data_IF_443250630456
#
_entry.id   IF_443250630456
#
_cell.length_a   1.000
_cell.length_b   1.000
_cell.length_c   1.000
_cell.angle_alpha   90.00
_cell.angle_beta   90.00
_cell.angle_gamma   90.00
#
_symmetry.space_group_name_H-M   'P 1'
#
loop_
_entity.id
_entity.type
_entity.pdbx_description
1 polymer ?
#
# COMPACT_ATOMS: atom_id res chain seq x y z
N UNK A 1 3.84 14.06 -6.61
CA UNK A 1 3.55 12.93 -4.89
C UNK A 1 2.69 11.66 -5.92
N UNK A 2 3.06 10.62 -6.20
CA UNK A 2 3.11 9.77 -7.01
C UNK A 2 1.95 8.25 -6.37
N UNK A 3 1.88 8.19 -5.10
CA UNK A 3 1.44 7.55 -4.32
C UNK A 3 -0.21 8.08 -4.02
N UNK A 4 -0.98 6.73 -4.58
CA UNK A 4 -2.25 6.90 -4.15
C UNK A 4 -2.88 6.24 -2.89
N UNK A 5 -3.43 6.87 -1.77
CA UNK A 5 -4.05 6.15 -0.16
C UNK A 5 -5.94 6.62 -0.72
N UNK A 6 -6.44 5.34 -1.13
CA UNK A 6 -7.82 5.41 -0.74
C UNK A 6 -8.49 4.63 0.60
N UNK A 7 -9.48 5.12 0.97
CA UNK A 7 -10.35 4.27 1.57
C UNK A 7 -11.78 4.25 1.10
N UNK A 8 -12.49 3.10 1.71
CA UNK A 8 -13.71 2.58 1.00
C UNK A 8 -14.49 1.66 2.38
N UNK A 9 -15.73 1.80 2.87
CA UNK A 9 -16.39 1.49 3.78
C UNK A 9 -16.62 -0.14 3.54
N UNK A 10 -16.53 -0.74 2.25
CA UNK A 10 -16.60 -2.25 2.60
C UNK A 10 -15.79 -2.88 1.06
N UNK A 11 -15.48 -4.10 1.17
CA UNK A 11 -14.44 -4.42 0.17
C UNK A 11 -15.40 -4.31 -1.03
N UNK A 12 -16.84 -4.48 -1.45
CA UNK A 12 -17.04 -4.41 -2.46
C UNK A 12 -17.27 -2.79 -3.07
N UNK A 13 -17.12 -1.98 -2.61
CA UNK A 13 -16.72 -0.79 -2.24
C UNK A 13 -15.27 -0.56 -2.98
N UNK A 14 -14.76 -0.51 -2.41
CA UNK A 14 -13.18 -0.62 -2.52
C UNK A 14 -12.94 -1.36 -3.90
N UNK A 15 -13.28 -2.34 -4.36
CA UNK A 15 -13.36 -2.83 -5.56
C UNK A 15 -13.53 -1.78 -6.66
N UNK A 16 -14.76 -1.09 -6.48
CA UNK A 16 -15.44 -0.59 -7.47
C UNK A 16 -14.85 0.27 -7.55
N UNK A 17 -14.36 1.32 -6.52
CA UNK A 17 -13.30 2.82 -6.41
C UNK A 17 -12.02 2.10 -7.04
N UNK A 18 -11.07 1.06 -6.92
CA UNK A 18 -10.15 0.73 -7.84
C UNK A 18 -10.49 0.53 -8.92
N UNK A 19 -11.71 -0.39 -9.83
CA UNK A 19 -11.48 -0.29 -11.17
C UNK A 19 -12.16 1.45 -11.76
N UNK A 20 -12.88 2.26 -11.11
CA UNK A 20 -12.97 3.19 -11.89
C UNK A 20 -11.69 4.88 -11.74
N UNK A 21 -10.98 3.94 -10.83
CA UNK A 21 -9.67 5.08 -11.03
C UNK A 21 -8.61 4.22 -12.25
N UNK A 22 -8.36 2.82 -12.45
CA UNK A 22 -7.62 2.04 -13.20
C UNK A 22 -8.12 2.99 -14.49
N UNK A 23 -9.92 2.28 -15.01
CA UNK A 23 -10.45 3.02 -16.09
C UNK A 23 -10.13 4.79 -16.07
N UNK A 24 -10.19 5.68 -14.87
CA UNK A 24 -10.11 6.80 -15.43
C UNK A 24 -8.22 7.54 -15.48
N UNK A 25 -7.65 6.87 -14.89
CA UNK A 25 -6.12 7.33 -15.17
C UNK A 25 -5.90 6.60 -16.30
N UNK A 26 -5.93 5.70 -16.47
CA UNK A 26 -5.58 4.50 -17.97
C UNK A 26 -5.68 5.64 -18.87
N UNK A 27 -7.49 6.31 -19.25
CA UNK A 27 -7.79 7.54 -20.31
C UNK A 27 -6.63 8.29 -20.24
N UNK A 28 -5.72 8.74 -19.42
CA UNK A 28 -4.78 9.71 -19.28
C UNK A 28 -3.47 9.27 -18.93
N UNK A 29 -3.06 8.19 -19.37
CA UNK A 29 -1.69 7.27 -19.63
C UNK A 29 -1.55 6.81 -18.54
N UNK A 30 -2.20 6.98 -17.00
CA UNK A 30 -1.47 6.90 -15.47
C UNK A 30 -1.72 5.54 -15.18
N UNK A 31 -0.72 4.56 -15.50
CA UNK A 31 -0.77 2.90 -14.75
C UNK A 31 -0.15 3.37 -13.49
N UNK A 32 -1.31 2.93 -12.40
CA UNK A 32 -0.90 2.37 -10.70
C UNK A 32 -0.38 1.39 -11.39
N UNK A 33 0.26 0.90 -10.01
CA UNK A 33 1.37 -0.16 -9.85
C UNK A 33 1.76 -0.20 -8.20
N UNK A 34 2.44 -1.10 -7.58
CA UNK A 34 2.67 -1.36 -6.66
C UNK A 34 1.15 -1.02 -5.58
N UNK A 35 0.25 -2.40 -5.77
CA UNK A 35 -0.83 -2.50 -4.75
C UNK A 35 -0.34 -2.85 -3.71
N UNK A 36 -0.95 -1.98 -2.37
CA UNK A 36 -0.98 -2.36 -0.97
C UNK A 36 -2.85 -2.39 -0.72
N UNK A 37 -2.98 -3.24 0.60
CA UNK A 37 -4.31 -3.27 0.89
C UNK A 37 -4.37 -4.31 2.34
N UNK A 38 -5.29 -3.94 3.45
CA UNK A 38 -5.20 -4.51 4.42
C UNK A 38 -6.28 -5.68 4.21
N UNK A 39 -6.83 -5.70 3.14
CA UNK A 39 -7.73 -6.58 2.78
C UNK A 39 -6.91 -7.87 1.61
N UNK A 40 -6.75 -8.92 2.03
CA UNK A 40 -6.72 -10.52 0.98
C UNK A 40 -7.84 -10.14 0.11
N UNK A 41 -8.69 -10.33 0.23
CA UNK A 41 -10.02 -10.06 -0.42
C UNK A 41 -9.92 -9.28 -1.83
N UNK A 42 -9.67 -7.95 -1.15
CA UNK A 42 -9.40 -6.85 -2.22
C UNK A 42 -7.54 -7.20 -3.23
N UNK A 43 -6.59 -8.14 -2.88
CA UNK A 43 -5.07 -8.37 -3.30
C UNK A 43 -5.47 -9.76 -4.34
N UNK A 44 -6.58 -10.13 -3.72
CA UNK A 44 -6.89 -11.65 -4.65
C UNK A 44 -7.83 -11.22 -5.73
N UNK A 45 -8.67 -10.05 -5.68
CA UNK A 45 -9.50 -9.93 -6.82
C UNK A 45 -8.87 -8.95 -8.07
N UNK A 46 -7.61 -7.84 -7.28
CA UNK A 46 -6.84 -7.56 -8.16
C UNK A 46 -5.67 -8.40 -8.81
N UNK A 47 -5.38 -9.17 -8.10
CA UNK A 47 -4.49 -10.28 -8.82
C UNK A 47 -5.00 -10.77 -9.79
N UNK A 48 -6.44 -11.08 -9.85
CA UNK A 48 -7.45 -11.65 -10.79
C UNK A 48 -8.04 -10.64 -12.11
N UNK A 49 -8.14 -9.64 -11.78
CA UNK A 49 -8.61 -8.75 -12.67
C UNK A 49 -7.39 -7.81 -13.51
N UNK A 50 -6.75 -7.80 -12.85
CA UNK A 50 -5.00 -6.78 -13.89
C UNK A 50 -4.54 -8.25 -14.10
N UNK A 51 -4.55 -9.49 -13.86
CA UNK A 51 -3.65 -10.21 -14.28
C UNK A 51 -2.53 -10.66 -14.05
N UNK A 52 -2.02 -11.84 -14.13
CA UNK A 52 -0.38 -12.32 -13.19
C UNK A 52 0.37 -11.46 -15.02
N UNK A 53 0.10 -11.34 -15.97
CA UNK A 53 1.03 -10.56 -17.07
C UNK A 53 0.78 -9.51 -16.96
N UNK A 54 0.49 -8.29 -16.33
CA UNK A 54 1.24 -6.84 -16.40
C UNK A 54 2.31 -6.78 -15.22
N UNK A 55 3.79 -7.17 -15.92
CA UNK A 55 4.64 -7.56 -15.56
C UNK A 55 5.04 -5.55 -14.32
N UNK A 56 4.47 -5.17 -14.76
CA UNK A 56 4.73 -3.54 -13.68
C UNK A 56 3.19 -3.74 -12.52
N UNK A 57 2.77 -4.83 -12.18
CA UNK A 57 1.39 -4.77 -11.22
C UNK A 57 2.35 -5.89 -10.29
N UNK A 58 3.32 -5.17 -9.17
CA UNK A 58 3.88 -5.49 -8.13
C UNK A 58 2.76 -5.71 -6.87
N UNK A 59 2.12 -6.85 -6.31
CA UNK A 59 1.48 -6.77 -5.14
C UNK A 59 2.30 -7.11 -4.20
N UNK A 60 2.63 -6.35 -2.95
CA UNK A 60 3.06 -6.32 -1.96
C UNK A 60 2.74 -6.68 -0.90
N UNK A 61 1.84 -7.87 -0.37
CA UNK A 61 1.41 -7.85 0.92
C UNK A 61 1.86 -7.54 2.08
N UNK A 62 4.04 -7.72 1.97
CA UNK A 62 4.60 -7.74 3.52
C UNK A 62 5.51 -6.49 3.41
N UNK A 63 5.42 -5.50 2.25
CA UNK A 63 5.63 -4.09 2.09
C UNK A 63 5.23 -2.97 2.91
N UNK A 64 5.62 -2.53 3.90
CA UNK A 64 5.18 -1.59 4.48
C UNK A 64 5.12 0.00 3.63
N UNK A 65 4.51 0.51 3.18
CA UNK A 65 4.51 1.85 2.22
C UNK A 65 4.59 3.03 3.12
N UNK A 66 5.30 3.62 3.10
CA UNK A 66 5.55 5.17 3.45
C UNK A 66 4.95 5.87 3.19
N UNK A 67 4.13 6.74 3.96
CA UNK A 67 3.20 8.02 3.80
C UNK A 67 3.28 8.84 5.06
N UNK A 68 3.84 9.93 4.79
CA UNK A 68 4.45 11.15 5.99
C UNK A 68 5.03 10.97 6.31
N UNK A 69 6.07 10.19 6.22
CA UNK A 69 7.54 10.13 7.14
C UNK A 69 6.82 8.54 8.12
N UNK A 70 5.42 8.47 8.05
CA UNK A 70 5.05 7.07 8.92
C UNK A 70 5.49 5.93 7.88
N UNK A 71 5.62 4.85 8.54
CA UNK A 71 5.17 3.14 7.98
C UNK A 71 3.35 2.73 7.58
N UNK A 72 2.83 2.62 6.80
CA UNK A 72 1.46 2.32 7.14
C UNK A 72 1.51 0.39 7.14
N UNK A 73 1.31 -0.27 8.35
CA UNK A 73 1.48 -1.49 8.24
C UNK A 73 -0.23 -2.23 7.63
N UNK A 74 -0.39 -2.23 6.70
CA UNK A 74 -1.64 -3.53 5.91
C UNK A 74 -2.34 -4.27 7.13
N UNK A 75 -1.00 -5.55 7.39
CA UNK A 75 -1.47 -6.33 8.51
C UNK A 75 -2.19 -5.68 9.30
N UNK A 76 -1.77 -5.13 10.38
CA UNK A 76 -2.43 -4.30 11.67
C UNK A 76 -3.21 -3.19 11.35
N UNK A 77 -3.51 -2.71 9.63
CA UNK A 77 -4.19 -1.57 9.77
C UNK A 77 -3.45 0.03 10.69
N UNK A 78 -1.93 -0.08 11.04
CA UNK A 78 -1.62 1.27 11.65
C UNK A 78 -0.95 1.63 10.86
N UNK A 79 -0.67 2.97 11.19
CA UNK A 79 0.50 3.77 10.88
C UNK A 79 1.81 3.60 12.36
N UNK A 80 2.47 3.21 11.43
CA UNK A 80 3.90 2.81 12.90
C UNK A 80 5.25 3.68 12.21
N UNK A 81 5.79 4.31 13.24
CA UNK A 81 7.32 4.56 12.94
C UNK A 81 8.27 4.15 13.38
N UNK A 82 9.38 3.56 12.96
CA UNK A 82 10.43 2.77 13.25
C UNK A 82 11.65 3.16 13.63
N UNK A 83 11.48 3.51 15.50
CA UNK A 83 12.75 3.93 15.64
C UNK A 83 14.45 2.81 15.97
N UNK A 84 15.73 2.90 15.22
CA UNK A 84 16.33 2.26 15.30
C UNK A 84 17.49 2.95 16.44
N UNK A 85 17.45 2.67 17.49
CA UNK A 85 18.27 2.62 18.37
C UNK A 85 19.84 2.00 18.72
N UNK A 86 20.93 2.78 17.76
CA UNK A 86 22.08 2.04 18.14
C UNK A 86 22.81 2.65 19.64
N UNK A 87 22.28 1.90 20.31
CA UNK A 87 22.76 2.46 22.00
C UNK A 87 24.62 1.78 22.11
N UNK A 88 25.45 2.62 21.66
CA UNK A 88 27.22 2.41 21.86
C UNK A 88 26.68 3.74 22.82
N UNK A 89 26.40 3.71 24.04
CA UNK A 89 26.63 4.09 25.52
C UNK A 89 27.13 3.35 26.41
N UNK A 90 28.44 3.29 27.16
CA UNK A 90 28.86 3.51 28.24
C UNK A 90 28.08 4.33 29.16
N UNK A 91 27.20 4.22 29.54
CA UNK A 91 26.19 4.81 30.55
C UNK A 91 26.80 5.30 31.40
N UNK A 92 27.69 6.57 31.17
CA UNK A 92 28.24 7.15 33.08
C UNK A 92 27.41 8.43 33.18
N UNK A 93 27.18 8.58 34.37
CA UNK A 93 25.81 9.32 35.53
C UNK A 93 26.75 10.76 35.29
N UNK A 94 25.80 11.81 34.94
CA UNK A 94 25.65 12.94 35.52
C UNK A 94 24.71 13.42 36.26
#
# INVERSE_FOLDING_TARGET
MDDLMAGAKSNKEAIALIQNLLVTLDARGFHLRKWHSNSQDILNNLAQNLGAKESNVEIHPEKCSKALGLIWDSSTNCFVFKINFNFECEITKR
#
